data_IF_276956727832
#
_entry.id   IF_276956727832
#
_cell.length_a   1.000
_cell.length_b   1.000
_cell.length_c   1.000
_cell.angle_alpha   90.00
_cell.angle_beta   90.00
_cell.angle_gamma   90.00
#
_symmetry.space_group_name_H-M   'P 1'
#
loop_
_entity.id
_entity.type
_entity.pdbx_description
1 polymer ?
#
# COMPACT_ATOMS: atom_id res chain seq x y z
N UNK A 1 -12.31 0.82 -1.71
CA UNK A 1 -11.33 -0.54 -2.04
C UNK A 1 -11.68 -1.05 -2.98
N UNK A 2 -10.95 -1.85 -4.25
CA UNK A 2 -11.15 -2.45 -5.34
C UNK A 2 -9.92 -3.39 -4.94
N UNK A 3 -10.29 -4.70 -5.41
CA UNK A 3 -9.52 -5.80 -5.05
C UNK A 3 -9.12 -6.59 -6.43
N UNK A 4 -7.67 -6.46 -7.16
CA UNK A 4 -7.84 -6.90 -8.28
C UNK A 4 -7.95 -8.55 -8.52
N UNK A 5 -7.98 -9.04 -9.53
CA UNK A 5 -8.01 -10.17 -9.89
C UNK A 5 -7.04 -11.32 -9.95
N UNK A 6 -7.05 -12.41 -9.41
CA UNK A 6 -5.13 -12.92 -8.86
C UNK A 6 -5.37 -13.49 -7.74
N UNK A 7 -4.17 -14.47 -7.27
CA UNK A 7 -3.90 -14.43 -6.03
C UNK A 7 -5.05 -15.79 -5.15
N UNK A 8 -4.55 -16.23 -4.07
CA UNK A 8 -4.22 -15.10 -2.84
C UNK A 8 -2.66 -15.44 -3.16
N UNK A 9 -1.85 -14.62 -2.35
CA UNK A 9 -0.58 -14.40 -2.29
C UNK A 9 0.27 -14.60 -0.99
N UNK A 10 1.42 -15.13 -1.06
CA UNK A 10 2.15 -15.47 0.10
C UNK A 10 3.19 -14.29 0.45
N UNK A 11 3.77 -14.15 -0.81
CA UNK A 11 4.88 -13.50 -0.70
C UNK A 11 4.97 -12.58 -2.49
N UNK A 12 5.45 -11.54 -1.90
CA UNK A 12 4.65 -10.35 -3.52
C UNK A 12 5.52 -9.24 -2.93
N UNK A 13 5.53 -9.35 -4.77
CA UNK A 13 5.45 -7.66 -5.15
C UNK A 13 4.89 -7.05 -5.85
N UNK A 14 4.29 -5.89 -5.37
CA UNK A 14 3.11 -4.86 -6.07
C UNK A 14 3.89 -3.36 -5.99
N UNK A 15 3.46 -3.25 -7.43
CA UNK A 15 3.49 -1.81 -7.99
C UNK A 15 2.72 -0.97 -8.60
N UNK A 16 2.43 0.15 -8.00
CA UNK A 16 1.24 0.98 -8.63
C UNK A 16 1.40 2.20 -9.05
N UNK A 17 1.83 2.91 -9.77
CA UNK A 17 1.76 4.66 -10.23
C UNK A 17 0.04 5.24 -9.42
N UNK A 18 0.30 6.33 -9.01
CA UNK A 18 -0.72 6.92 -8.30
C UNK A 18 -0.39 8.48 -8.74
N UNK A 19 -1.88 9.39 -9.08
CA UNK A 19 -1.87 10.43 -9.33
C UNK A 19 -3.06 10.82 -8.60
N UNK A 20 -2.52 11.63 -7.07
CA UNK A 20 -3.76 12.42 -6.16
C UNK A 20 -4.31 13.48 -7.16
N UNK A 21 -5.11 13.73 -7.36
CA UNK A 21 -5.81 14.83 -8.06
C UNK A 21 -6.45 16.06 -7.46
N UNK A 22 -7.10 15.54 -6.38
CA UNK A 22 -7.95 16.54 -5.36
C UNK A 22 -8.22 15.39 -4.00
N UNK A 23 -8.59 16.90 -3.14
CA UNK A 23 -9.38 15.86 -1.90
C UNK A 23 -9.43 16.97 -0.86
N UNK A 24 -10.34 17.23 -0.25
CA UNK A 24 -10.61 18.59 1.12
C UNK A 24 -9.48 17.75 2.15
N UNK A 25 -10.20 16.28 3.02
CA UNK A 25 -9.88 15.68 3.74
C UNK A 25 -8.59 14.58 3.15
N UNK A 26 -8.19 14.50 2.59
CA UNK A 26 -7.27 13.36 2.10
C UNK A 26 -7.38 13.23 0.98
N UNK A 27 -6.03 13.16 0.52
CA UNK A 27 -5.57 12.67 -1.18
C UNK A 27 -4.66 11.51 -1.27
N UNK A 28 -5.19 10.61 -0.89
CA UNK A 28 -4.29 9.84 -0.83
C UNK A 28 -4.26 8.18 -2.04
N UNK A 29 -3.73 7.68 -2.16
CA UNK A 29 -3.34 6.48 -2.69
C UNK A 29 -2.82 5.27 -1.98
N UNK A 30 -3.06 4.02 -1.90
CA UNK A 30 -2.50 2.93 -1.26
C UNK A 30 -2.51 1.81 -2.26
N UNK A 31 -1.85 0.54 -1.68
CA UNK A 31 -1.95 -0.64 -2.17
C UNK A 31 -2.08 -1.62 -0.76
N UNK A 32 -3.28 -2.54 -0.78
CA UNK A 32 -4.01 -3.03 0.08
C UNK A 32 -3.17 -4.73 -0.48
N UNK A 33 -2.66 -5.35 0.71
CA UNK A 33 -2.16 -6.78 0.56
C UNK A 33 -2.56 -7.82 1.78
N UNK A 34 -2.36 -8.84 1.64
CA UNK A 34 -2.92 -9.57 2.02
C UNK A 34 -4.74 -9.84 2.57
N UNK A 35 -5.17 -9.02 1.64
CA UNK A 35 -6.72 -9.09 2.43
C UNK A 35 -7.23 -10.43 2.15
N UNK A 36 -8.16 -10.88 3.17
CA UNK A 36 -8.78 -11.76 3.31
C UNK A 36 -9.90 -11.89 4.54
N UNK A 37 -11.12 -12.29 3.82
CA UNK A 37 -11.97 -12.00 4.81
C UNK A 37 -12.56 -10.34 5.70
N UNK A 38 -12.24 -9.59 5.52
CA UNK A 38 -12.29 -8.14 5.61
C UNK A 38 -11.08 -7.32 6.33
N UNK A 39 -9.99 -8.76 6.66
CA UNK A 39 -8.66 -8.10 7.12
C UNK A 39 -7.23 -7.86 6.32
N UNK A 40 -6.63 -6.72 6.67
CA UNK A 40 -5.48 -6.67 5.54
C UNK A 40 -4.80 -5.71 5.83
N UNK A 41 -3.18 -5.55 4.98
CA UNK A 41 -2.36 -4.95 5.04
C UNK A 41 -2.57 -3.13 4.09
N UNK A 42 -2.19 -2.24 4.93
CA UNK A 42 -2.05 -1.22 3.21
C UNK A 42 -1.08 -0.37 3.93
N UNK A 43 -0.29 0.24 2.43
CA UNK A 43 0.44 0.91 2.42
C UNK A 43 0.18 1.90 2.07
N UNK A 44 0.06 3.09 2.51
CA UNK A 44 -0.53 4.78 1.96
C UNK A 44 0.27 5.75 2.29
N UNK A 45 0.33 6.73 0.93
CA UNK A 45 0.79 7.90 0.58
C UNK A 45 -0.25 9.17 0.93
N UNK A 46 -0.52 10.60 1.38
CA UNK A 46 -1.34 11.34 1.45
C UNK A 46 -0.73 12.41 1.05
N UNK A 47 -1.14 13.24 0.11
CA UNK A 47 -0.40 13.98 -0.52
C UNK A 47 -0.97 15.16 0.27
N UNK A 48 -2.15 15.06 1.69
CA UNK A 48 -2.06 16.24 2.44
C UNK A 48 -1.24 16.67 3.84
N UNK A 49 -1.03 15.18 3.75
CA UNK A 49 -0.18 14.89 5.08
C UNK A 49 1.35 14.54 4.56
N UNK A 50 2.83 14.42 5.70
CA UNK A 50 4.09 14.29 5.52
C UNK A 50 4.51 13.00 5.79
N UNK A 51 3.42 12.15 5.72
CA UNK A 51 3.50 10.78 6.19
C UNK A 51 3.23 9.68 4.98
N UNK A 52 4.10 8.76 5.36
CA UNK A 52 3.87 7.25 4.42
C UNK A 52 3.84 6.15 5.54
N UNK A 53 2.85 5.21 5.39
CA UNK A 53 2.31 4.99 6.86
C UNK A 53 2.12 3.28 6.12
N UNK A 54 2.11 2.01 7.14
CA UNK A 54 1.70 1.10 7.03
C UNK A 54 0.65 0.49 7.96
N UNK A 55 -0.41 0.32 7.90
CA UNK A 55 -1.73 -0.17 8.49
C UNK A 55 -1.95 -1.54 8.38
N UNK A 56 -2.35 -1.99 9.60
CA UNK A 56 -3.15 -3.42 9.90
C UNK A 56 -4.38 -3.38 9.90
N UNK A 57 -5.71 -3.78 9.04
CA UNK A 57 -6.98 -3.45 9.17
C UNK A 57 -7.79 -4.49 9.98
N UNK A 58 -7.99 -4.60 11.58
CA UNK A 58 -8.71 -5.81 11.27
C UNK A 58 -10.08 -5.62 12.62
N UNK A 59 -11.16 -5.40 12.28
CA UNK A 59 -11.99 -4.77 13.06
C UNK A 59 -11.55 -3.43 13.47
N UNK A 60 -11.07 -2.55 13.14
CA UNK A 60 -9.93 -1.32 13.21
C UNK A 60 -8.79 -1.19 12.72
N UNK A 61 -8.30 -0.50 12.93
CA UNK A 61 -7.54 0.32 12.26
C UNK A 61 -6.17 0.29 13.01
N UNK A 62 -5.25 -0.21 12.83
CA UNK A 62 -3.39 -0.55 13.71
C UNK A 62 -2.35 -0.07 12.76
N UNK A 63 -1.84 0.81 13.55
CA UNK A 63 -0.46 1.59 13.01
C UNK A 63 0.79 0.64 13.04
N UNK A 64 1.30 0.04 12.23
CA UNK A 64 2.51 -0.98 12.54
C UNK A 64 4.18 0.24 12.43
N UNK A 65 3.90 0.75 10.93
CA UNK A 65 4.63 1.73 10.97
C UNK A 65 4.79 3.28 10.40
N UNK A 66 5.66 4.26 10.19
CA UNK A 66 5.38 5.25 10.08
C UNK A 66 6.59 5.90 9.36
N UNK A 67 7.05 6.44 8.25
CA UNK A 67 8.10 7.25 7.83
C UNK A 67 7.57 8.82 7.57
N UNK A 68 8.17 9.90 7.87
CA UNK A 68 7.85 11.13 7.62
C UNK A 68 8.48 11.53 6.00
N UNK A 69 7.72 12.10 5.14
CA UNK A 69 7.68 11.90 4.02
C UNK A 69 7.86 13.64 3.42
N UNK A 70 8.54 14.15 2.28
CA UNK A 70 7.49 15.57 1.98
C UNK A 70 6.46 14.57 0.92
N UNK A 71 4.95 15.82 1.04
CA UNK A 71 3.73 14.95 0.47
C UNK A 71 3.96 14.87 -0.99
N UNK A 72 3.49 13.73 -1.30
CA UNK A 72 2.94 13.88 -3.07
C UNK A 72 2.45 14.64 -3.62
N UNK A 73 2.85 15.12 -4.70
CA UNK A 73 2.46 16.38 -5.48
C UNK A 73 1.18 16.27 -5.85
N UNK A 74 -0.19 17.18 -5.69
CA UNK A 74 -1.25 16.99 -6.47
C UNK A 74 -0.56 17.21 -7.96
N UNK A 75 -1.72 16.46 -8.67
CA UNK A 75 -1.34 16.38 -10.20
C UNK A 75 -0.11 16.23 -10.40
N UNK A 76 0.31 15.20 -10.31
CA UNK A 76 1.77 14.22 -10.71
C UNK A 76 1.77 13.03 -9.79
N UNK A 77 2.39 12.41 -11.08
CA UNK A 77 2.44 10.78 -11.30
C UNK A 77 3.48 10.63 -9.64
N UNK A 78 3.20 9.29 -8.87
CA UNK A 78 4.12 8.73 -7.88
C UNK A 78 3.92 7.32 -8.03
N UNK A 79 4.90 7.24 -7.23
CA UNK A 79 5.16 5.21 -7.36
C UNK A 79 5.25 5.19 -5.90
N UNK A 80 4.09 3.62 -5.76
CA UNK A 80 4.03 3.21 -4.89
C UNK A 80 4.34 1.78 -5.03
N UNK A 81 5.11 0.95 -4.13
CA UNK A 81 5.45 -0.32 -4.16
C UNK A 81 5.35 -0.87 -2.68
N UNK A 82 5.05 -1.91 -2.70
CA UNK A 82 5.22 -3.04 -1.32
C UNK A 82 5.79 -4.26 -1.95
N UNK A 83 6.94 -4.77 -0.98
CA UNK A 83 7.39 -6.23 -1.26
C UNK A 83 7.21 -6.74 0.05
N UNK A 84 6.90 -7.99 0.41
CA UNK A 84 5.97 -8.45 1.08
C UNK A 84 6.96 -9.84 0.68
N UNK A 85 7.68 -10.71 1.83
CA UNK A 85 8.36 -11.83 2.08
C UNK A 85 8.33 -12.42 3.27
N UNK A 86 7.63 -13.62 4.00
CA UNK A 86 7.36 -14.37 4.80
C UNK A 86 6.59 -13.21 5.80
N UNK A 87 7.20 -12.77 6.61
CA UNK A 87 6.82 -11.78 7.59
C UNK A 87 7.27 -10.49 7.51
N UNK A 88 8.55 -10.57 6.46
CA UNK A 88 8.71 -8.81 6.15
C UNK A 88 7.98 -8.29 5.19
N UNK A 89 7.86 -6.79 5.48
CA UNK A 89 7.06 -5.90 4.66
C UNK A 89 7.82 -4.84 4.40
N UNK A 90 8.25 -4.15 3.18
CA UNK A 90 8.84 -3.48 2.81
C UNK A 90 7.81 -2.33 2.27
N UNK A 91 8.21 -0.72 2.15
CA UNK A 91 7.45 0.01 1.58
C UNK A 91 8.37 1.16 1.24
N UNK A 92 8.10 1.31 0.08
CA UNK A 92 8.61 2.89 -1.20
C UNK A 92 7.98 3.10 -1.42
N UNK A 93 8.20 4.79 -1.31
CA UNK A 93 7.45 5.25 -2.62
C UNK A 93 8.56 6.42 -3.03
N UNK A 94 8.23 6.57 -4.52
CA UNK A 94 9.05 7.34 -5.54
C UNK A 94 10.64 6.45 -5.45
N UNK A 95 10.59 5.01 -5.34
CA UNK A 95 12.15 4.26 -5.51
C UNK A 95 12.96 4.55 -4.14
N UNK A 96 12.49 4.97 -3.51
CA UNK A 96 12.54 5.25 -1.82
C UNK A 96 12.22 4.10 -0.62
N UNK A 97 12.72 3.42 -0.26
CA UNK A 97 12.72 2.56 0.62
C UNK A 97 12.61 3.02 2.09
N UNK A 98 11.33 3.17 2.70
CA UNK A 98 11.04 4.06 4.14
C UNK A 98 10.47 3.85 4.83
N UNK A 99 9.83 1.97 4.54
CA UNK A 99 9.19 1.11 5.64
C UNK A 99 9.91 0.02 5.73
N UNK A 100 9.82 -0.48 6.36
CA UNK A 100 10.67 -2.42 6.82
C UNK A 100 10.05 -3.00 8.51
N UNK A 101 9.54 -3.68 8.49
CA UNK A 101 8.42 -4.00 9.44
C UNK A 101 8.63 -5.26 9.01
N UNK A 102 8.59 -6.64 10.38
CA UNK A 102 8.09 -7.78 10.17
C UNK A 102 6.65 -8.04 11.12
N UNK A 103 5.82 -8.36 10.34
CA UNK A 103 4.28 -8.72 11.13
C UNK A 103 3.88 -10.01 10.69
N UNK A 104 3.57 -10.92 11.31
CA UNK A 104 2.82 -12.39 11.23
C UNK A 104 1.46 -12.54 11.48
N UNK A 105 0.63 -11.69 11.46
CA UNK A 105 -0.59 -11.50 11.82
C UNK A 105 -1.49 -12.21 10.07
N UNK A 106 -1.32 -12.19 9.10
CA UNK A 106 -1.92 -12.72 8.20
C UNK A 106 -0.32 -13.46 6.96
N UNK A 107 -0.78 -14.22 6.30
CA UNK A 107 0.70 -15.30 5.40
C UNK A 107 0.10 -14.78 3.95
N UNK A 108 -1.07 -14.77 3.92
CA UNK A 108 -1.88 -14.81 2.39
C UNK A 108 -3.32 -13.45 1.87
N UNK A 109 -2.99 -13.80 0.89
CA UNK A 109 -4.39 -13.31 0.61
C UNK A 109 -4.57 -12.44 -0.77
N UNK A 110 -5.49 -12.09 -1.04
CA UNK A 110 -5.62 -10.65 -2.33
C UNK A 110 -4.79 -9.26 -1.89
N UNK A 111 -4.59 -8.92 -3.42
CA UNK A 111 -4.23 -7.41 -3.55
C UNK A 111 -4.94 -6.76 -4.00
N UNK A 112 -4.98 -5.38 -3.56
CA UNK A 112 -6.00 -4.56 -4.29
C UNK A 112 -5.17 -3.04 -4.23
N UNK A 113 -6.29 -2.35 -4.74
CA UNK A 113 -6.18 -0.30 -4.36
C UNK A 113 -6.78 0.27 -3.64
N UNK A 114 -6.47 1.04 -2.67
CA UNK A 114 -7.49 1.91 -1.71
C UNK A 114 -7.32 3.46 -1.71
N UNK A 115 -8.56 4.12 -1.69
CA UNK A 115 -8.46 5.47 -1.70
C UNK A 115 -9.31 5.85 -0.47
N UNK A 116 -9.29 6.80 0.19
CA UNK A 116 -10.06 7.33 1.70
C UNK A 116 -10.85 8.60 0.80
N UNK A 117 -11.87 8.86 1.63
CA UNK A 117 -12.74 10.19 1.70
C UNK A 117 -13.10 10.18 0.53
N UNK A 118 -12.87 11.62 0.41
CA UNK A 118 -12.90 12.20 -0.82
C UNK A 118 -12.02 12.32 -1.78
N UNK A 119 -11.14 11.70 -1.65
CA UNK A 119 -9.80 11.83 -2.27
C UNK A 119 -9.76 11.31 -3.95
N UNK A 120 -9.43 11.72 -5.18
CA UNK A 120 -9.68 11.41 -6.48
C UNK A 120 -8.43 11.25 -6.44
N UNK A 121 -8.32 10.19 -6.69
CA UNK A 121 -6.86 9.76 -7.24
C UNK A 121 -6.56 8.71 -8.66
N UNK A 122 -6.20 8.68 -9.46
CA UNK A 122 -6.16 8.04 -10.10
C UNK A 122 -4.63 6.98 -10.35
N UNK A 123 -5.04 5.74 -10.65
CA UNK A 123 -4.26 4.73 -10.62
C UNK A 123 -3.75 4.39 -12.12
N UNK A 124 -2.64 3.39 -12.39
CA UNK A 124 -1.43 3.19 -13.60
C UNK A 124 -0.96 2.29 -13.72
N UNK A 125 -0.54 1.44 -14.68
CA UNK A 125 1.10 0.69 -14.10
C UNK A 125 0.47 -0.17 -13.16
N UNK A 126 -0.42 -0.95 -12.53
CA UNK A 126 -0.68 -1.89 -11.83
C UNK A 126 0.06 -3.16 -11.86
N UNK A 127 1.28 -3.32 -11.23
CA UNK A 127 1.78 -4.78 -11.27
C UNK A 127 1.88 -5.40 -10.15
N UNK A 128 1.86 -6.97 -10.44
CA UNK A 128 1.68 -7.71 -9.03
C UNK A 128 2.55 -8.76 -9.71
N UNK A 129 3.31 -9.20 -8.54
CA UNK A 129 4.16 -10.41 -9.17
C UNK A 129 4.73 -11.23 -7.51
N UNK A 130 4.40 -12.90 -8.02
CA UNK A 130 4.74 -13.18 -6.75
C UNK A 130 5.97 -13.27 -6.81
N UNK A 131 6.82 -13.06 -5.80
CA UNK A 131 8.64 -13.33 -5.55
C UNK A 131 8.01 -14.89 -5.08
N UNK A 132 9.30 -15.45 -5.52
CA UNK A 132 9.71 -16.77 -5.04
C UNK A 132 10.67 -16.46 -3.58
N UNK A 133 10.15 -17.03 -2.39
CA UNK A 133 11.06 -17.13 -1.11
C UNK A 133 12.08 -18.11 -1.60
N UNK A 134 13.42 -17.20 -0.93
CA UNK A 134 14.37 -17.84 -1.41
C UNK A 134 14.57 -18.73 -0.03
N UNK A 135 13.94 -19.73 -0.81
CA UNK A 135 14.37 -20.85 0.44
C UNK A 135 15.75 -21.28 1.16
#
# INVERSE_FOLDING_TARGET
MIVAPGGPWTDVDVSVRFKPISGREDASGGIVFRFADGRYYLVRANALEDNFRLYHYDRGRHELASARVAAPALGRWHTLRVVVVGDRIQGSLDGKLLLDHRDTRARAGRVGLWTKADSVTAFDDLSIRGVAGAG
#
